data_IF_131118449890
#
_entry.id   IF_131118449890
#
_cell.length_a   1.000
_cell.length_b   1.000
_cell.length_c   1.000
_cell.angle_alpha   90.00
_cell.angle_beta   90.00
_cell.angle_gamma   90.00
#
_symmetry.space_group_name_H-M   'P 1'
#
loop_
_entity.id
_entity.type
_entity.pdbx_description
1 polymer ?
#
# COMPACT_ATOMS: atom_id res chain seq x y z
N UNK A 1 -11.85 6.98 2.16
CA UNK A 1 -10.62 6.71 1.57
C UNK A 1 -11.29 4.57 1.04
N UNK A 2 -11.70 4.65 2.10
CA UNK A 2 -12.01 2.77 1.88
C UNK A 2 -13.83 2.25 0.94
N UNK A 3 -14.39 3.97 1.22
CA UNK A 3 -15.78 3.96 0.03
C UNK A 3 -14.72 3.86 -1.57
N UNK A 4 -14.36 4.66 -1.48
CA UNK A 4 -13.60 4.91 -3.13
C UNK A 4 -12.07 3.55 -3.38
N UNK A 5 -11.85 2.96 -2.27
CA UNK A 5 -11.58 1.40 -3.02
C UNK A 5 -12.68 0.27 -3.06
N UNK A 6 -13.33 0.80 -2.27
CA UNK A 6 -15.13 -0.46 -2.67
C UNK A 6 -15.72 0.02 -3.81
N UNK A 7 -15.74 1.11 -4.49
CA UNK A 7 -16.30 1.67 -5.50
C UNK A 7 -16.17 1.12 -6.76
N UNK A 8 -14.26 1.55 -6.79
CA UNK A 8 -12.82 0.87 -7.64
C UNK A 8 -12.87 -0.62 -7.69
N UNK A 9 -13.54 -1.07 -6.67
CA UNK A 9 -13.59 -2.23 -7.12
C UNK A 9 -14.17 -3.16 -7.79
N UNK A 10 -15.63 -2.81 -7.32
CA UNK A 10 -17.27 -3.01 -8.14
C UNK A 10 -17.33 -2.55 -9.20
N UNK A 11 -16.95 -1.46 -9.84
CA UNK A 11 -17.08 -0.41 -10.78
C UNK A 11 -15.61 -0.76 -11.96
N UNK A 12 -14.23 -0.79 -11.11
CA UNK A 12 -13.06 -0.39 -11.60
C UNK A 12 -12.04 -1.39 -11.64
N UNK A 13 -10.98 -1.33 -11.39
CA UNK A 13 -10.03 -2.48 -11.83
C UNK A 13 -9.01 -2.96 -10.26
N UNK A 14 -9.51 -2.34 -9.14
CA UNK A 14 -8.75 -2.79 -7.74
C UNK A 14 -9.51 -4.50 -7.43
N UNK A 15 -8.08 -4.46 -7.42
CA UNK A 15 -8.10 -6.55 -6.90
C UNK A 15 -8.08 -6.52 -5.51
N UNK A 16 -7.72 -5.28 -4.60
CA UNK A 16 -6.87 -5.03 -3.40
C UNK A 16 -6.83 -3.82 -2.73
N UNK A 17 -7.37 -4.03 -0.94
CA UNK A 17 -6.75 -2.79 -0.64
C UNK A 17 -5.88 -3.17 0.68
N UNK A 18 -5.46 -2.18 1.54
CA UNK A 18 -5.11 -1.90 2.73
C UNK A 18 -5.25 -1.21 3.75
N UNK A 19 -5.60 -1.32 4.85
CA UNK A 19 -6.21 -0.70 5.99
C UNK A 19 -5.36 -0.29 6.86
N UNK A 20 -5.51 0.81 7.44
CA UNK A 20 -4.32 1.52 8.42
C UNK A 20 -4.97 1.27 10.06
N UNK A 21 -4.55 0.04 10.22
CA UNK A 21 -4.95 -0.93 11.89
C UNK A 21 -5.61 0.71 12.64
N UNK A 22 -4.31 1.30 12.73
CA UNK A 22 -4.66 2.59 13.87
C UNK A 22 -4.99 4.03 13.81
N UNK A 23 -5.82 3.90 11.87
CA UNK A 23 -6.35 5.25 11.82
C UNK A 23 -7.66 5.33 12.32
N UNK A 24 -8.46 6.78 12.41
CA UNK A 24 -9.24 6.93 13.02
C UNK A 24 -10.64 6.45 12.97
N UNK A 25 -10.35 6.44 11.21
CA UNK A 25 -11.84 5.33 10.70
C UNK A 25 -12.02 4.00 11.17
N UNK A 26 -10.83 3.37 11.07
CA UNK A 26 -10.95 1.92 11.32
C UNK A 26 -12.24 0.64 11.19
N UNK A 27 -12.86 1.01 12.48
CA UNK A 27 -14.26 0.18 12.28
C UNK A 27 -14.97 0.43 11.31
N UNK A 28 -15.10 1.71 11.01
CA UNK A 28 -16.19 2.06 9.55
C UNK A 28 -15.36 1.29 8.49
N UNK A 29 -14.29 1.54 8.39
CA UNK A 29 -13.58 0.69 7.56
C UNK A 29 -13.67 -1.06 6.92
N UNK A 30 -13.46 -1.57 8.65
CA UNK A 30 -13.50 -3.22 9.03
C UNK A 30 -15.28 -3.17 8.24
N UNK A 31 -16.40 -2.95 8.56
CA UNK A 31 -17.73 -2.61 8.46
C UNK A 31 -18.01 -2.73 7.05
N UNK A 32 -17.59 -1.80 6.30
CA UNK A 32 -17.33 -1.95 4.71
C UNK A 32 -16.71 -2.84 4.01
N UNK A 33 -15.92 -3.41 4.25
CA UNK A 33 -14.37 -4.55 3.73
C UNK A 33 -15.46 -5.88 4.01
N UNK A 34 -16.13 -5.92 4.76
CA UNK A 34 -16.79 -6.85 5.67
C UNK A 34 -17.99 -7.41 4.23
N UNK A 35 -18.51 -6.12 3.65
CA UNK A 35 -19.34 -5.95 3.03
C UNK A 35 -19.13 -6.65 1.26
N UNK A 36 -17.93 -6.77 0.93
CA UNK A 36 -16.91 -7.00 0.16
C UNK A 36 -16.04 -7.72 0.20
N UNK A 37 -16.41 -9.28 0.19
CA UNK A 37 -15.38 -10.33 0.42
C UNK A 37 -14.87 -10.71 -0.57
N UNK A 38 -15.24 -10.45 -1.75
CA UNK A 38 -14.21 -10.42 -3.06
C UNK A 38 -12.74 -9.28 -3.03
N UNK A 39 -12.97 -8.10 -2.59
CA UNK A 39 -11.49 -7.35 -2.04
C UNK A 39 -10.76 -7.72 -1.26
N UNK A 40 -10.04 -8.32 -1.27
CA UNK A 40 -8.94 -8.57 -0.32
C UNK A 40 -8.12 -7.11 0.22
N UNK A 41 -7.57 -7.84 1.51
CA UNK A 41 -7.81 -7.13 2.56
C UNK A 41 -6.08 -6.81 3.26
N UNK A 42 -5.07 -6.31 2.86
CA UNK A 42 -4.08 -6.22 3.67
C UNK A 42 -3.90 -5.29 5.06
N UNK A 43 -2.61 -4.98 5.62
CA UNK A 43 -2.57 -3.92 6.40
C UNK A 43 -1.53 -3.22 5.87
N UNK A 44 -1.95 -1.80 6.05
CA UNK A 44 -1.03 -0.51 5.79
C UNK A 44 -0.73 0.10 7.23
N UNK A 45 0.76 -0.86 7.32
CA UNK A 45 1.67 -0.63 8.52
C UNK A 45 1.98 0.62 8.48
N UNK A 46 1.54 1.62 9.86
CA UNK A 46 1.64 3.35 9.85
C UNK A 46 2.65 2.92 11.33
N UNK A 47 3.99 4.12 10.67
CA UNK A 47 4.63 4.05 12.04
C UNK A 47 5.40 5.37 12.06
N UNK A 48 3.92 6.25 10.87
CA UNK A 48 4.31 8.38 11.33
C UNK A 48 2.92 8.69 10.75
N UNK A 49 2.45 9.57 11.35
CA UNK A 49 1.29 10.84 11.21
C UNK A 49 0.11 9.94 11.50
N UNK A 50 0.08 8.62 12.14
CA UNK A 50 -0.58 7.82 13.16
C UNK A 50 -0.92 7.51 14.08
N UNK A 51 -1.74 7.54 15.33
CA UNK A 51 -1.61 7.33 16.81
C UNK A 51 -1.02 6.17 16.65
N UNK A 52 0.26 5.78 17.65
CA UNK A 52 0.37 4.20 17.94
C UNK A 52 -0.66 3.73 19.07
N UNK A 53 -0.63 1.92 18.69
CA UNK A 53 -1.74 1.20 19.56
C UNK A 53 -1.00 0.77 20.59
N UNK A 54 0.40 0.88 21.13
CA UNK A 54 1.53 0.38 21.72
C UNK A 54 1.74 1.30 22.78
N UNK A 55 1.47 2.74 22.77
CA UNK A 55 1.67 3.72 23.16
C UNK A 55 3.17 4.47 22.81
N UNK A 56 3.65 3.88 21.84
CA UNK A 56 5.25 4.20 21.27
C UNK A 56 4.74 5.75 20.87
N UNK A 57 5.61 6.47 20.99
CA UNK A 57 5.69 7.82 20.94
C UNK A 57 6.10 7.95 18.53
N UNK A 58 5.33 8.07 17.90
CA UNK A 58 5.21 7.83 16.41
C UNK A 58 6.33 9.56 16.28
N UNK A 59 7.19 9.36 15.35
CA UNK A 59 7.65 11.05 14.80
C UNK A 59 6.69 11.54 14.09
N UNK A 60 6.88 13.17 13.88
CA UNK A 60 6.31 14.14 13.57
C UNK A 60 6.12 13.79 11.86
N UNK A 61 7.25 13.01 11.37
CA UNK A 61 7.38 13.02 9.70
C UNK A 61 8.23 11.77 9.30
N UNK A 62 8.35 11.58 8.27
CA UNK A 62 9.15 10.36 7.69
C UNK A 62 10.37 11.17 7.33
N UNK A 63 10.87 12.15 7.41
CA UNK A 63 12.38 12.40 7.48
C UNK A 63 12.45 12.34 9.30
N UNK A 64 11.78 12.82 10.15
CA UNK A 64 12.71 12.62 11.65
C UNK A 64 12.30 10.82 11.56
N UNK A 65 11.77 10.36 11.10
CA UNK A 65 11.36 8.75 11.14
C UNK A 65 13.40 8.59 10.87
N UNK A 66 13.39 8.56 9.38
CA UNK A 66 14.42 8.23 9.40
C UNK A 66 16.01 8.52 9.79
N UNK A 67 16.22 9.33 9.95
CA UNK A 67 17.07 10.24 10.53
C UNK A 67 17.24 9.82 11.94
N UNK A 68 16.16 9.62 12.85
CA UNK A 68 16.27 9.19 14.17
C UNK A 68 16.73 7.97 14.73
N UNK A 69 17.11 8.08 16.28
CA UNK A 69 17.47 6.88 16.65
C UNK A 69 16.31 6.16 16.61
N UNK A 70 15.83 4.40 16.44
CA UNK A 70 14.96 3.55 16.39
C UNK A 70 15.20 2.24 17.67
N UNK A 71 14.28 2.37 18.44
CA UNK A 71 13.86 1.10 19.11
C UNK A 71 13.26 0.41 17.91
N UNK A 72 14.11 -0.84 17.46
CA UNK A 72 12.92 -1.94 16.57
C UNK A 72 12.26 -3.18 17.46
N UNK A 73 12.58 -2.79 19.18
CA UNK A 73 11.41 -3.81 19.99
C UNK A 73 10.28 -2.91 20.22
N UNK A 74 10.25 -1.90 19.98
CA UNK A 74 9.16 -1.20 20.15
C UNK A 74 8.54 -1.22 18.85
N UNK A 75 9.05 -0.67 17.64
CA UNK A 75 8.87 -0.62 16.36
C UNK A 75 8.19 -2.10 15.68
N UNK A 76 8.80 -3.27 16.32
CA UNK A 76 7.95 -4.83 16.30
C UNK A 76 6.73 -5.18 17.36
N UNK A 77 6.61 -4.31 18.40
CA UNK A 77 5.36 -4.52 19.16
C UNK A 77 4.40 -3.90 18.49
N UNK A 78 4.74 -2.62 17.63
CA UNK A 78 3.60 -1.93 16.87
C UNK A 78 3.36 -2.42 16.09
N UNK A 79 3.57 -3.06 14.72
CA UNK A 79 3.58 -3.48 14.07
C UNK A 79 2.75 -4.72 14.10
N UNK A 80 3.32 -5.69 15.28
CA UNK A 80 2.65 -6.57 15.69
C UNK A 80 1.40 -6.43 15.84
N UNK A 81 1.05 -5.23 17.02
CA UNK A 81 -0.66 -4.98 17.42
C UNK A 81 -1.29 -4.40 15.91
N UNK A 82 -1.05 -3.89 15.03
CA UNK A 82 -1.63 -3.17 14.01
C UNK A 82 -2.16 -4.14 13.10
N UNK A 83 -1.45 -5.34 13.15
CA UNK A 83 -1.56 -6.72 12.40
C UNK A 83 -2.68 -7.43 13.09
N UNK A 84 -2.31 -7.71 14.37
CA UNK A 84 -3.55 -8.06 15.40
C UNK A 84 -4.60 -7.86 15.72
N UNK A 85 -4.71 -6.27 15.31
CA UNK A 85 -5.94 -5.63 15.58
C UNK A 85 -6.82 -6.15 14.41
N UNK A 86 -6.42 -5.94 13.23
CA UNK A 86 -7.00 -6.20 11.34
C UNK A 86 -7.72 -7.66 11.54
N UNK A 87 -6.93 -8.53 12.28
CA UNK A 87 -7.10 -10.03 11.98
C UNK A 87 -8.17 -10.14 13.26
N UNK A 88 -7.89 -9.51 14.37
CA UNK A 88 -9.37 -9.45 15.41
C UNK A 88 -10.26 -8.92 15.02
N UNK A 89 -10.84 -8.24 13.89
CA UNK A 89 -11.73 -7.98 13.15
C UNK A 89 -12.13 -8.77 12.58
N UNK A 90 -11.67 -9.88 12.18
CA UNK A 90 -12.17 -10.88 11.33
C UNK A 90 -11.77 -10.78 9.97
N UNK A 91 -11.54 -10.08 9.61
CA UNK A 91 -11.34 -9.47 8.33
C UNK A 91 -9.69 -10.77 7.74
N UNK A 92 -9.89 -11.44 6.45
CA UNK A 92 -8.64 -12.41 6.46
C UNK A 92 -7.49 -11.00 5.50
N UNK A 93 -6.69 -11.04 6.36
CA UNK A 93 -5.21 -10.67 5.52
C UNK A 93 -4.56 -11.21 5.13
N UNK A 94 -4.22 -10.90 3.32
CA UNK A 94 -3.30 -11.76 2.60
C UNK A 94 -2.26 -10.86 2.30
N UNK A 95 -1.64 -9.30 2.32
CA UNK A 95 -0.86 -8.90 2.03
C UNK A 95 -0.53 -8.16 3.05
N UNK A 96 0.91 -7.11 3.37
CA UNK A 96 1.91 -5.95 4.19
C UNK A 96 1.91 -4.91 3.24
N UNK A 97 1.90 -3.53 3.61
CA UNK A 97 2.66 -2.54 2.73
C UNK A 97 2.89 -1.54 4.11
N UNK A 98 3.57 -0.15 3.61
CA UNK A 98 3.15 0.42 4.63
C UNK A 98 3.68 2.42 4.47
N UNK A 99 3.02 2.96 5.39
CA UNK A 99 2.59 3.66 5.25
C UNK A 99 3.71 4.83 4.78
N UNK A 100 3.89 6.05 3.81
CA UNK A 100 5.52 6.31 3.06
C UNK A 100 6.05 5.31 2.63
N UNK A 101 5.95 4.16 2.67
CA UNK A 101 6.82 2.59 2.44
C UNK A 101 8.21 2.91 3.07
N UNK A 102 7.29 3.37 4.40
CA UNK A 102 8.89 2.86 5.76
C UNK A 102 8.72 1.66 6.10
N UNK A 103 8.24 0.94 5.42
CA UNK A 103 8.53 -0.69 5.53
C UNK A 103 9.48 -1.19 5.02
N UNK A 104 9.78 -0.81 3.89
CA UNK A 104 11.09 -1.14 2.94
C UNK A 104 12.31 -0.25 3.70
N UNK A 105 12.72 0.52 4.77
CA UNK A 105 13.41 0.03 5.55
C UNK A 105 14.24 -1.15 6.02
N UNK A 106 15.83 -1.14 5.39
CA UNK A 106 16.10 -2.69 5.60
C UNK A 106 15.87 -3.52 7.47
N UNK A 107 16.26 -2.87 8.23
CA UNK A 107 15.76 -3.48 9.73
C UNK A 107 14.04 -3.67 9.61
N UNK A 108 12.73 -2.89 9.14
CA UNK A 108 11.83 -2.77 9.65
C UNK A 108 11.64 -3.87 8.55
N UNK A 109 11.74 -3.64 7.12
CA UNK A 109 11.68 -4.69 5.67
C UNK A 109 12.01 -6.11 6.83
N UNK A 110 13.15 -6.46 7.47
CA UNK A 110 13.36 -8.02 8.15
C UNK A 110 12.20 -8.34 9.20
N UNK A 111 11.57 -7.01 10.03
CA UNK A 111 10.60 -7.14 11.12
C UNK A 111 9.30 -7.60 10.55
N UNK A 112 9.25 -6.99 8.99
CA UNK A 112 7.67 -7.05 8.80
C UNK A 112 7.86 -8.38 7.90
N UNK A 113 8.58 -8.90 7.05
CA UNK A 113 9.16 -10.34 6.56
C UNK A 113 8.85 -11.21 7.63
N UNK A 114 9.34 -11.21 8.58
CA UNK A 114 9.35 -12.07 9.89
C UNK A 114 7.98 -12.25 10.11
N UNK A 115 6.98 -10.74 10.37
CA UNK A 115 5.93 -10.94 11.58
C UNK A 115 5.00 -11.64 10.14
N UNK A 116 4.68 -11.41 9.03
CA UNK A 116 4.41 -11.76 7.52
C UNK A 116 4.51 -13.46 7.46
N UNK A 117 5.71 -14.05 7.63
CA UNK A 117 5.66 -15.63 8.41
C UNK A 117 5.03 -16.03 9.22
N UNK A 118 4.95 -15.25 10.43
CA UNK A 118 4.62 -15.94 11.73
C UNK A 118 2.92 -15.74 11.56
N UNK A 119 2.43 -14.95 10.74
CA UNK A 119 1.03 -14.76 10.97
C UNK A 119 0.39 -15.13 9.53
N UNK A 120 1.25 -16.12 9.01
CA UNK A 120 0.72 -16.52 7.53
C UNK A 120 0.66 -16.03 6.40
N UNK A 121 1.09 -14.19 6.12
CA UNK A 121 0.57 -13.36 5.50
C UNK A 121 1.34 -13.54 4.44
N UNK A 122 0.70 -13.86 3.01
CA UNK A 122 1.66 -14.30 1.80
C UNK A 122 2.08 -13.56 1.01
N UNK A 123 2.21 -12.43 1.21
CA UNK A 123 2.50 -11.23 0.34
C UNK A 123 3.41 -10.10 1.26
N UNK A 124 4.05 -9.08 0.86
CA UNK A 124 4.75 -8.27 1.27
C UNK A 124 5.26 -7.29 -0.10
N UNK A 125 4.32 -6.12 0.16
CA UNK A 125 4.69 -5.33 -1.26
C UNK A 125 6.22 -4.65 -0.97
N UNK A 126 6.78 -4.91 -2.13
CA UNK A 126 8.42 -4.11 -2.35
C UNK A 126 8.10 -2.88 -3.74
N UNK A 127 8.61 -1.76 -3.43
CA UNK A 127 8.45 -0.70 -4.03
C UNK A 127 9.60 -0.80 -5.07
N UNK A 128 9.25 -0.66 -6.28
CA UNK A 128 10.20 -0.89 -7.60
C UNK A 128 10.07 -0.67 -8.79
N UNK A 129 9.62 0.93 -8.53
CA UNK A 129 8.71 1.73 -9.38
C UNK A 129 9.44 2.58 -10.96
N UNK A 130 8.91 2.10 -11.67
CA UNK A 130 9.11 2.99 -13.01
C UNK A 130 8.04 3.19 -13.32
N UNK A 131 8.70 4.29 -14.30
CA UNK A 131 7.67 5.43 -15.44
C UNK A 131 7.15 6.45 -14.85
N UNK A 132 6.99 6.48 -13.47
CA UNK A 132 6.65 7.69 -12.83
C UNK A 132 7.66 9.03 -13.02
N UNK A 133 6.85 10.48 -12.84
CA UNK A 133 7.63 11.65 -13.23
C UNK A 133 8.16 11.88 -12.09
N UNK A 134 8.65 11.34 -10.99
CA UNK A 134 9.60 11.25 -9.74
C UNK A 134 10.88 11.70 -9.79
N UNK A 135 11.51 13.05 -9.15
CA UNK A 135 12.60 13.52 -8.84
C UNK A 135 13.28 12.23 -8.90
N UNK A 136 14.81 12.68 -9.82
CA UNK A 136 16.31 11.48 -9.62
C UNK A 136 16.14 11.54 -8.34
N UNK A 137 16.81 12.04 -6.89
CA UNK A 137 16.84 12.29 -5.81
C UNK A 137 15.94 10.75 -5.37
N UNK A 138 14.12 11.18 -5.15
CA UNK A 138 13.34 10.02 -5.05
C UNK A 138 13.69 8.74 -5.29
N UNK A 139 13.85 8.38 -6.46
CA UNK A 139 14.19 7.35 -7.43
C UNK A 139 15.52 6.73 -6.72
N UNK A 140 16.64 7.46 -6.41
CA UNK A 140 17.70 7.21 -6.34
C UNK A 140 17.67 6.21 -5.03
N UNK A 141 16.83 7.24 -3.90
CA UNK A 141 16.34 6.78 -2.63
C UNK A 141 15.79 5.18 -2.63
N UNK A 142 14.84 4.95 -3.38
CA UNK A 142 14.15 4.09 -3.78
C UNK A 142 15.10 2.64 -3.97
N UNK A 143 15.65 2.67 -5.03
CA UNK A 143 16.78 2.63 -5.72
C UNK A 143 17.45 1.83 -4.62
N UNK A 144 18.07 2.34 -3.51
CA UNK A 144 18.69 2.07 -2.95
C UNK A 144 17.99 1.51 -1.40
N UNK A 145 16.84 1.78 -1.58
CA UNK A 145 16.49 0.60 0.05
C UNK A 145 16.01 -0.58 -0.85
N UNK A 146 15.56 -0.60 -1.99
CA UNK A 146 15.22 -1.82 -2.81
C UNK A 146 16.68 -3.26 -2.85
N UNK A 147 17.54 -2.53 -2.90
CA UNK A 147 19.08 -2.74 -2.95
C UNK A 147 19.39 -3.53 -1.72
N UNK A 148 19.15 -2.94 -0.94
CA UNK A 148 19.20 -3.41 0.82
C UNK A 148 18.33 -4.43 1.34
N UNK A 149 17.42 -3.76 1.01
CA UNK A 149 16.12 -4.92 1.31
C UNK A 149 16.17 -6.39 0.72
N UNK A 150 16.87 -6.74 -0.33
CA UNK A 150 16.73 -7.68 -1.04
C UNK A 150 17.64 -8.77 -0.67
N UNK A 151 18.22 -8.75 0.81
CA UNK A 151 18.54 -10.19 1.61
C UNK A 151 17.56 -10.52 2.45
N UNK A 152 16.71 -9.95 2.79
CA UNK A 152 15.40 -10.81 3.75
C UNK A 152 14.97 -11.87 2.89
N UNK A 153 14.80 -12.46 3.26
CA UNK A 153 13.97 -13.55 2.99
C UNK A 153 12.17 -13.01 2.72
N UNK A 154 11.75 -12.37 2.56
CA UNK A 154 10.18 -12.30 2.79
C UNK A 154 9.38 -13.41 1.98
N UNK A 155 7.84 -13.19 2.22
CA UNK A 155 6.84 -14.23 1.51
C UNK A 155 6.99 -13.36 0.52
N UNK A 156 6.13 -13.58 -0.93
CA UNK A 156 5.62 -13.63 -2.09
C UNK A 156 6.03 -12.20 -2.34
N UNK A 157 6.42 -11.26 -3.31
CA UNK A 157 6.57 -9.82 -3.72
C UNK A 157 6.22 -9.77 -5.20
N UNK A 158 5.65 -8.48 -5.74
CA UNK A 158 5.88 -7.89 -6.96
C UNK A 158 7.55 -8.00 -7.35
N UNK A 159 7.19 -8.15 -8.90
CA UNK A 159 8.64 -7.84 -9.63
C UNK A 159 8.73 -6.33 -10.02
N UNK A 160 7.36 -5.42 -9.86
CA UNK A 160 7.45 -3.95 -10.14
C UNK A 160 6.35 -2.91 -9.41
N UNK A 161 5.94 -2.01 -9.15
CA UNK A 161 5.32 -1.21 -9.09
C UNK A 161 5.28 0.11 -10.21
N UNK A 162 4.04 0.43 -10.49
CA UNK A 162 3.88 1.68 -11.17
C UNK A 162 3.22 2.71 -9.91
N UNK A 163 2.77 3.59 -10.34
CA UNK A 163 1.81 4.77 -9.54
C UNK A 163 2.51 5.55 -8.22
N UNK A 164 3.66 4.67 -7.63
CA UNK A 164 4.08 5.26 -6.43
C UNK A 164 4.95 6.63 -6.47
N UNK A 165 5.33 7.09 -7.72
CA UNK A 165 5.90 8.18 -7.93
C UNK A 165 4.98 9.45 -7.99
N UNK A 166 3.67 8.96 -8.50
CA UNK A 166 2.24 10.03 -8.69
C UNK A 166 1.31 9.72 -8.11
N UNK A 167 1.65 8.98 -6.61
CA UNK A 167 0.51 8.52 -5.71
C UNK A 167 -0.41 10.00 -4.87
N UNK A 168 -1.65 9.64 -5.59
CA UNK A 168 -3.01 11.00 -5.32
C UNK A 168 -2.89 11.67 -6.68
N UNK A 169 -2.77 11.63 -7.66
CA UNK A 169 -2.85 12.39 -9.13
C UNK A 169 -3.01 11.42 -9.85
N UNK A 170 -3.24 10.30 -10.01
CA UNK A 170 -3.27 9.41 -11.40
C UNK A 170 -4.63 9.53 -11.76
N UNK A 171 -4.66 10.09 -13.31
CA UNK A 171 -5.73 10.02 -13.85
C UNK A 171 -6.28 9.25 -14.74
N UNK A 172 -7.07 8.72 -15.69
CA UNK A 172 -7.00 7.39 -16.41
C UNK A 172 -5.80 7.59 -17.38
N UNK A 173 -5.42 8.10 -18.43
CA UNK A 173 -4.86 8.73 -19.07
C UNK A 173 -3.20 8.43 -18.45
N UNK A 174 -2.56 8.88 -17.74
CA UNK A 174 -2.01 8.43 -16.77
C UNK A 174 -1.92 6.88 -16.50
N UNK A 175 -2.64 6.43 -16.18
CA UNK A 175 -2.96 5.12 -15.73
C UNK A 175 -2.36 4.16 -16.45
N UNK A 176 -3.20 4.44 -18.07
CA UNK A 176 -2.95 3.81 -19.09
C UNK A 176 -1.66 4.02 -19.72
N UNK A 177 -0.82 5.61 -19.70
CA UNK A 177 0.33 5.89 -20.00
C UNK A 177 1.56 4.32 -18.76
N UNK A 178 1.51 4.31 -17.71
CA UNK A 178 2.19 3.72 -16.54
C UNK A 178 2.07 2.24 -17.00
N UNK A 179 0.43 1.52 -17.31
CA UNK A 179 0.87 0.34 -18.05
C UNK A 179 1.52 0.07 -19.23
N UNK A 180 2.20 0.81 -19.92
CA UNK A 180 2.88 0.06 -20.81
C UNK A 180 4.24 0.12 -20.38
N UNK A 181 4.77 0.00 -18.75
CA UNK A 181 6.21 -0.25 -18.26
C UNK A 181 5.65 -1.92 -17.43
N UNK A 182 3.87 -2.68 -17.38
CA UNK A 182 3.85 -3.76 -16.81
C UNK A 182 4.64 -4.42 -17.17
N UNK A 183 5.64 -4.83 -16.24
CA UNK A 183 5.76 -6.59 -16.63
C UNK A 183 5.90 -7.89 -15.75
N UNK A 184 6.20 -8.88 -15.60
CA UNK A 184 6.06 -10.01 -14.57
C UNK A 184 4.93 -9.70 -13.89
N UNK A 185 4.98 -9.55 -12.05
CA UNK A 185 4.10 -9.25 -11.28
C UNK A 185 3.73 -7.98 -10.63
N UNK A 186 3.34 -7.14 -11.57
CA UNK A 186 3.06 -5.61 -11.32
C UNK A 186 2.26 -5.05 -10.59
N UNK A 187 2.29 -4.24 -9.32
CA UNK A 187 1.57 -3.50 -8.53
C UNK A 187 1.08 -2.24 -8.86
N UNK A 188 0.35 -2.28 -9.57
CA UNK A 188 -0.45 -0.52 -9.47
C UNK A 188 -0.69 0.34 -7.83
N UNK A 189 -0.20 0.79 -7.45
CA UNK A 189 0.06 1.54 -6.46
C UNK A 189 -1.03 3.08 -6.16
N UNK A 190 -2.27 2.96 -6.14
CA UNK A 190 -3.25 3.68 -5.87
C UNK A 190 -3.66 4.48 -4.56
N UNK A 191 -4.43 5.34 -5.02
CA UNK A 191 -5.34 6.13 -3.33
C UNK A 191 -6.76 6.51 -3.33
N UNK A 192 -7.55 5.97 -3.71
CA UNK A 192 -8.44 6.06 -4.00
C UNK A 192 -9.22 6.56 -3.17
N UNK A 193 -10.45 7.47 -2.85
CA UNK A 193 -10.76 7.94 -1.91
C UNK A 193 -12.51 8.60 -2.47
N UNK A 194 -13.30 9.19 -1.50
CA UNK A 194 -14.16 9.77 -1.82
C UNK A 194 -14.76 11.03 -0.62
N UNK A 195 -14.92 11.95 -1.32
CA UNK A 195 -14.92 12.90 0.00
C UNK A 195 -13.79 12.65 1.14
N UNK A 196 -12.79 12.71 0.65
CA UNK A 196 -12.00 12.50 1.64
C UNK A 196 -11.61 14.05 2.41
N UNK A 197 -11.28 14.33 3.74
CA UNK A 197 -11.22 15.74 4.16
C UNK A 197 -9.48 15.06 4.76
N UNK A 198 -9.06 14.42 5.40
CA UNK A 198 -8.19 13.39 6.01
C UNK A 198 -6.65 13.83 5.21
N UNK A 199 -5.57 14.01 6.27
CA UNK A 199 -4.09 14.70 5.21
C UNK A 199 -4.55 15.74 4.54
N UNK A 200 -4.86 16.96 4.59
CA UNK A 200 -5.37 17.59 3.86
C UNK A 200 -3.28 18.67 3.15
N UNK A 201 -2.54 18.13 3.94
CA UNK A 201 -1.59 18.66 3.60
C UNK A 201 -0.58 17.44 2.36
N UNK A 202 -1.47 16.27 1.94
CA UNK A 202 -1.10 15.89 1.12
C UNK A 202 -1.43 16.49 -0.59
N UNK A 203 -2.52 16.97 -0.23
CA UNK A 203 -2.93 17.88 -1.37
C UNK A 203 -3.71 16.48 -2.76
N UNK A 204 -3.91 15.40 -2.06
CA UNK A 204 -4.08 13.94 -2.92
C UNK A 204 -5.75 14.02 -3.68
N UNK A 205 -5.88 13.93 -4.88
CA UNK A 205 -6.88 14.33 -5.86
C UNK A 205 -7.93 12.79 -5.60
N UNK A 206 -8.46 12.67 -4.31
CA UNK A 206 -8.89 11.09 -3.64
C UNK A 206 -9.93 10.84 -5.39
N UNK A 207 -10.95 11.44 -5.53
CA UNK A 207 -12.28 11.83 -6.31
C UNK A 207 -11.86 11.24 -7.15
N UNK A 208 -10.99 12.23 -7.93
CA UNK A 208 -10.69 12.03 -9.53
C UNK A 208 -9.69 10.51 -9.64
N UNK A 209 -8.65 9.68 -8.41
CA UNK A 209 -7.89 8.87 -8.83
C UNK A 209 -8.82 7.65 -8.65
N UNK A 210 -10.14 7.86 -7.75
CA UNK A 210 -11.35 6.90 -7.70
C UNK A 210 -12.13 6.56 -9.20
N UNK A 211 -12.51 8.17 -9.69
CA UNK A 211 -12.94 8.18 -11.16
C UNK A 211 -12.13 7.35 -12.00
N UNK A 212 -10.76 7.39 -11.68
CA UNK A 212 -9.91 7.60 -13.27
C UNK A 212 -9.89 5.19 -12.74
N UNK A 213 -9.93 4.83 -11.76
CA UNK A 213 -9.41 3.57 -11.73
C UNK A 213 -10.79 3.00 -12.46
N UNK A 214 -11.95 3.39 -12.52
CA UNK A 214 -13.49 3.27 -12.74
C UNK A 214 -13.47 3.32 -14.37
N UNK A 215 -12.68 3.70 -14.85
CA UNK A 215 -12.72 4.66 -16.14
C UNK A 215 -12.75 3.54 -17.14
N UNK A 216 -13.41 3.34 -18.03
CA UNK A 216 -13.41 2.05 -19.51
C UNK A 216 -12.11 2.67 -20.04
N UNK A 217 -11.45 3.17 -20.47
CA UNK A 217 -10.64 3.23 -21.08
C UNK A 217 -8.74 2.75 -20.51
N UNK A 218 -9.10 2.60 -19.28
CA UNK A 218 -7.75 1.79 -18.13
C UNK A 218 -8.23 0.35 -18.40
N UNK A 219 -9.94 0.03 -18.28
CA UNK A 219 -10.15 -1.77 -18.88
C UNK A 219 -9.62 -1.54 -20.20
N UNK A 220 -9.98 -1.14 -20.96
CA UNK A 220 -9.78 -1.19 -22.68
C UNK A 220 -8.17 -1.64 -22.43
N UNK A 221 -7.28 -0.98 -21.85
CA UNK A 221 -5.94 -0.53 -21.99
C UNK A 221 -5.51 -1.88 -20.91
N UNK A 222 -5.52 -2.39 -20.32
CA UNK A 222 -5.63 -3.97 -20.20
C UNK A 222 -6.01 -4.84 -20.59
N UNK A 223 -7.13 -4.76 -21.44
CA UNK A 223 -7.31 -5.74 -21.88
C UNK A 223 -6.78 -5.64 -23.38
N UNK A 224 -6.05 -5.03 -24.14
CA UNK A 224 -5.43 -5.31 -25.44
C UNK A 224 -3.49 -4.95 -25.11
N UNK A 225 -3.57 -5.07 -24.08
CA UNK A 225 -2.22 -5.41 -22.90
C UNK A 225 -2.04 -7.27 -22.95
N UNK A 226 -3.43 -7.75 -22.39
CA UNK A 226 -3.66 -9.13 -22.34
C UNK A 226 -2.87 -8.95 -21.11
N UNK A 227 -2.89 -8.27 -20.20
CA UNK A 227 -2.67 -7.99 -18.63
C UNK A 227 -4.14 -8.62 -17.73
N UNK A 228 -3.35 -9.90 -16.78
CA UNK A 228 -4.60 -9.90 -15.72
C UNK A 228 -4.74 -9.53 -14.58
N UNK A 229 -5.96 -9.26 -14.45
CA UNK A 229 -5.98 -8.96 -12.91
C UNK A 229 -5.97 -9.85 -11.71
N UNK A 230 -4.90 -9.61 -10.95
CA UNK A 230 -5.08 -10.66 -9.66
C UNK A 230 -5.10 -10.17 -8.56
N UNK A 231 -5.50 -11.15 -7.15
CA UNK A 231 -5.14 -10.50 -6.39
C UNK A 231 -3.31 -11.30 -5.32
N UNK A 232 -3.61 -10.46 -4.66
CA UNK A 232 -2.22 -10.78 -3.46
C UNK A 232 -2.01 -11.99 -3.02
N UNK A 233 -3.51 -12.87 -2.86
CA UNK A 233 -2.94 -14.49 -2.32
C UNK A 233 -2.93 -15.53 -3.46
N UNK A 234 -2.66 -14.70 -4.89
CA UNK A 234 -2.63 -15.65 -6.64
C UNK A 234 -1.06 -15.34 -6.67
N UNK A 235 -0.40 -14.29 -6.07
CA UNK A 235 1.24 -14.18 -6.23
C UNK A 235 2.22 -15.01 -6.28
#
# INVERSE_FOLDING_TARGET
>A
MTAGAVRAHREGIVTACSIVANGAAFDDAVSQLKSVPSLEVGVHLALVEERSLTGMRFPESYRTFVLGRKDFAAIERELRAQIERVLASGLRVTHLNGHQHLHMLPSIFAIVARLAKEYGIGYVRRVFDRGGRGGVVRRASISALNRLGRKAAAPRSNDLTIGVMEAGHLTAARIVALLQHAEGTTELVTHPGIGVDAYPHWRYAWDEETAALCDRSVREAIANRGIELIMPSQV
#
